data_IF_147578258249
#
_entry.id   IF_147578258249
#
_cell.length_a   1.000
_cell.length_b   1.000
_cell.length_c   1.000
_cell.angle_alpha   90.00
_cell.angle_beta   90.00
_cell.angle_gamma   90.00
#
_symmetry.space_group_name_H-M   'P 1'
#
loop_
_entity.id
_entity.type
_entity.pdbx_description
1 polymer ?
#
# COMPACT_ATOMS: atom_id res chain seq x y z
N UNK A 1 -27.52 14.19 -9.50
CA UNK A 1 -27.30 12.84 -8.63
C UNK A 1 -28.83 11.97 -8.60
N UNK A 2 -29.02 10.89 -9.25
CA UNK A 2 -30.68 10.12 -9.24
C UNK A 2 -30.46 9.17 -7.81
N UNK A 3 -30.82 9.18 -6.66
CA UNK A 3 -30.56 8.98 -5.39
C UNK A 3 -31.83 7.42 -5.23
N UNK A 4 -32.52 7.95 -6.36
CA UNK A 4 -33.66 6.43 -6.55
C UNK A 4 -33.13 5.25 -7.16
N UNK A 5 -31.74 5.67 -7.78
CA UNK A 5 -31.46 4.10 -8.22
C UNK A 5 -30.43 3.67 -7.33
N UNK A 6 -30.40 4.15 -5.82
CA UNK A 6 -29.71 3.47 -4.84
C UNK A 6 -30.40 2.39 -4.63
N UNK A 7 -30.02 0.90 -3.68
CA UNK A 7 -30.48 0.26 -3.78
C UNK A 7 -31.38 0.42 -2.12
N UNK A 8 -32.83 -0.30 -2.34
CA UNK A 8 -33.70 -0.12 -1.19
C UNK A 8 -33.10 0.30 0.20
N UNK A 9 -31.92 -0.40 0.56
CA UNK A 9 -31.29 -1.49 1.36
C UNK A 9 -30.43 0.10 2.34
N UNK A 10 -30.18 0.58 1.26
CA UNK A 10 -28.78 1.80 1.82
C UNK A 10 -29.86 2.89 2.25
N UNK A 11 -31.34 2.67 2.79
CA UNK A 11 -32.26 3.90 3.26
C UNK A 11 -33.01 3.45 4.54
N UNK A 12 -32.57 4.34 5.53
CA UNK A 12 -33.91 3.74 6.76
C UNK A 12 -35.06 3.39 6.45
N UNK A 13 -35.32 2.58 6.78
CA UNK A 13 -36.75 1.62 6.85
C UNK A 13 -36.89 1.41 5.08
N UNK A 14 -35.76 0.96 4.39
CA UNK A 14 -36.25 0.44 3.02
C UNK A 14 -36.77 2.26 2.44
N UNK A 15 -36.97 3.40 2.41
CA UNK A 15 -37.61 4.57 2.36
C UNK A 15 -36.60 5.49 1.53
N UNK A 16 -36.52 6.13 0.55
CA UNK A 16 -35.77 7.35 0.79
C UNK A 16 -36.65 8.58 1.22
N UNK A 17 -35.91 9.53 2.21
CA UNK A 17 -36.24 10.40 2.45
C UNK A 17 -36.74 11.21 1.61
N UNK A 18 -37.86 11.63 1.49
CA UNK A 18 -38.23 13.03 0.78
C UNK A 18 -37.46 14.22 0.12
N UNK A 19 -36.85 15.01 1.29
CA UNK A 19 -35.84 16.15 1.61
C UNK A 19 -34.67 16.04 1.30
N UNK A 20 -33.91 14.18 1.19
CA UNK A 20 -32.90 14.08 0.80
C UNK A 20 -32.31 14.81 -0.29
N UNK A 21 -32.71 14.67 -1.38
CA UNK A 21 -32.35 14.76 -2.53
C UNK A 21 -32.14 16.82 -2.83
N UNK A 22 -32.74 17.17 -1.98
CA UNK A 22 -32.64 18.69 -1.75
C UNK A 22 -31.64 19.07 -1.04
N UNK A 23 -30.92 18.08 0.37
CA UNK A 23 -30.14 18.05 0.98
C UNK A 23 -28.45 17.57 0.73
N UNK A 24 -28.81 16.91 -0.24
CA UNK A 24 -27.04 15.87 -0.98
C UNK A 24 -26.27 17.05 -1.78
N UNK A 25 -25.32 17.58 -1.39
CA UNK A 25 -24.61 18.56 -2.02
C UNK A 25 -23.24 17.68 -2.82
N UNK A 26 -22.48 18.16 -3.67
CA UNK A 26 -21.19 17.19 -3.88
C UNK A 26 -20.61 17.74 -3.40
N UNK A 27 -19.53 16.66 -2.16
CA UNK A 27 -18.40 17.38 -1.64
C UNK A 27 -16.83 17.89 -2.83
N UNK A 28 -16.89 16.93 -3.80
CA UNK A 28 -15.93 16.40 -4.36
C UNK A 28 -16.15 16.10 -5.68
N UNK A 29 -14.97 16.05 -7.21
CA UNK A 29 -15.85 15.57 -8.16
C UNK A 29 -14.24 14.70 -8.60
N UNK A 30 -14.33 13.82 -9.07
CA UNK A 30 -12.91 13.13 -10.13
C UNK A 30 -13.35 13.32 -11.45
N UNK A 31 -12.37 14.14 -12.55
CA UNK A 31 -12.17 14.37 -13.68
C UNK A 31 -11.36 13.70 -14.15
N UNK A 32 -11.39 12.46 -15.08
CA UNK A 32 -10.31 12.08 -15.94
C UNK A 32 -10.38 11.32 -17.32
N UNK A 33 -9.62 11.05 -18.18
CA UNK A 33 -9.95 10.23 -18.90
C UNK A 33 -8.89 9.12 -18.90
N UNK A 34 -9.16 7.92 -18.83
CA UNK A 34 -9.32 6.86 -18.64
C UNK A 34 -8.83 5.82 -19.99
N UNK A 35 -7.73 5.44 -20.68
CA UNK A 35 -7.47 4.50 -21.41
C UNK A 35 -7.07 3.26 -20.83
N UNK A 36 -7.69 2.18 -21.20
CA UNK A 36 -7.73 1.10 -20.92
C UNK A 36 -7.42 -0.22 -21.50
N UNK A 37 -6.47 -1.12 -21.28
CA UNK A 37 -5.78 -2.16 -22.16
C UNK A 37 -6.24 -3.83 -21.50
N UNK A 38 -6.16 -4.74 -22.00
CA UNK A 38 -6.05 -6.25 -21.48
C UNK A 38 -4.86 -7.10 -22.03
N UNK A 39 -4.77 -7.47 -20.72
CA UNK A 39 -3.21 -8.08 -21.04
C UNK A 39 -3.21 -9.83 -20.40
N UNK A 40 -2.86 -10.58 -20.95
CA UNK A 40 -2.73 -11.44 -20.51
C UNK A 40 -0.86 -11.82 -19.80
N UNK A 41 -1.24 -12.05 -18.80
CA UNK A 41 0.36 -12.63 -18.25
C UNK A 41 0.32 -13.99 -17.45
N UNK A 42 0.73 -15.05 -17.56
CA UNK A 42 0.87 -16.30 -17.37
C UNK A 42 -0.20 -17.03 -17.11
N UNK A 43 -1.31 -16.37 -17.92
CA UNK A 43 -2.69 -17.10 -18.23
C UNK A 43 -3.86 -16.49 -17.18
N UNK A 44 -3.48 -15.21 -16.44
CA UNK A 44 -4.30 -14.96 -16.53
C UNK A 44 -4.58 -13.20 -16.60
N UNK A 45 -5.57 -13.06 -17.00
CA UNK A 45 -6.11 -11.58 -17.18
C UNK A 45 -5.97 -10.30 -16.66
N UNK A 46 -5.33 -9.26 -16.69
CA UNK A 46 -5.36 -8.36 -16.05
C UNK A 46 -5.73 -6.93 -16.94
N UNK A 47 -6.45 -6.13 -16.63
CA UNK A 47 -7.16 -4.68 -16.75
C UNK A 47 -5.79 -3.72 -16.32
N UNK A 48 -4.79 -2.57 -17.26
CA UNK A 48 -4.14 -1.92 -17.06
C UNK A 48 -5.35 -0.73 -17.79
N UNK A 49 -5.64 0.06 -16.61
CA UNK A 49 -6.07 1.62 -17.01
C UNK A 49 -4.70 2.65 -16.46
N UNK A 50 -5.04 3.72 -17.69
CA UNK A 50 -4.14 5.01 -17.08
C UNK A 50 -4.97 5.75 -17.31
N UNK A 51 -5.24 6.80 -15.90
CA UNK A 51 -6.19 7.75 -15.62
C UNK A 51 -5.64 8.66 -15.68
N UNK A 52 -6.04 10.02 -16.22
CA UNK A 52 -5.46 11.14 -16.54
C UNK A 52 -6.38 12.28 -16.31
N UNK A 53 -6.07 13.34 -15.21
CA UNK A 53 -7.35 14.42 -14.78
C UNK A 53 -6.94 14.81 -13.81
N UNK A 54 -7.96 15.10 -12.74
CA UNK A 54 -7.77 15.82 -11.76
C UNK A 54 -9.09 15.54 -10.44
N UNK A 55 -8.69 15.79 -9.60
CA UNK A 55 -9.71 15.50 -8.10
C UNK A 55 -10.32 17.47 -7.62
N UNK A 56 -11.22 17.15 -7.61
CA UNK A 56 -11.41 18.75 -7.63
C UNK A 56 -12.68 19.14 -6.21
N UNK A 57 -12.16 20.26 -4.96
CA UNK A 57 -13.20 19.93 -4.22
C UNK A 57 -13.07 21.62 -3.52
N UNK A 58 -13.56 22.33 -3.74
CA UNK A 58 -13.97 24.35 -4.00
C UNK A 58 -13.06 24.33 -4.82
N UNK A 59 -12.29 25.27 -4.42
CA UNK A 59 -10.53 26.01 -4.60
C UNK A 59 -9.82 24.90 -5.06
N UNK A 60 -9.43 23.65 -4.07
CA UNK A 60 -8.80 22.79 -3.99
C UNK A 60 -8.86 21.95 -5.23
N UNK A 61 -7.49 21.94 -5.73
CA UNK A 61 -7.42 20.47 -7.10
C UNK A 61 -6.29 19.60 -6.68
N UNK A 62 -6.49 18.65 -7.22
CA UNK A 62 -5.27 17.67 -7.73
C UNK A 62 -5.32 16.82 -8.30
N UNK A 63 -3.46 16.85 -9.17
CA UNK A 63 -4.00 16.02 -10.49
C UNK A 63 -4.01 14.47 -10.30
N UNK A 64 -4.67 14.11 -11.05
CA UNK A 64 -4.71 12.26 -11.20
C UNK A 64 -3.86 11.43 -12.53
N UNK A 65 -2.81 11.27 -12.41
CA UNK A 65 -1.65 10.55 -13.39
C UNK A 65 -1.25 9.08 -12.81
N UNK A 66 -1.84 7.77 -12.95
CA UNK A 66 -2.00 7.12 -12.54
C UNK A 66 -2.59 5.75 -13.20
N UNK A 67 -1.58 5.11 -12.97
CA UNK A 67 -1.92 3.50 -13.87
C UNK A 67 -2.77 2.13 -12.29
N UNK A 68 -3.38 1.82 -12.94
CA UNK A 68 -4.34 1.05 -11.75
C UNK A 68 -3.84 -0.27 -13.11
N UNK A 69 -3.83 -1.54 -12.00
CA UNK A 69 -3.85 -2.66 -12.38
C UNK A 69 -4.83 -3.66 -11.66
N UNK A 70 -5.65 -4.21 -12.64
CA UNK A 70 -6.95 -4.70 -12.08
C UNK A 70 -6.90 -6.15 -12.33
N UNK A 71 -6.79 -7.69 -11.67
CA UNK A 71 -7.00 -8.75 -11.85
C UNK A 71 -8.57 -8.90 -12.33
N UNK A 72 -8.91 -9.12 -13.46
CA UNK A 72 -9.98 -9.68 -13.71
C UNK A 72 -10.27 -11.12 -13.73
N UNK A 73 -9.10 -12.02 -14.03
CA UNK A 73 -9.00 -13.77 -13.63
C UNK A 73 -7.40 -14.20 -13.68
N UNK A 74 -7.31 -15.56 -12.45
CA UNK A 74 -6.22 -15.48 -12.44
C UNK A 74 -5.28 -15.53 -11.18
N UNK A 75 -4.25 -15.53 -10.95
CA UNK A 75 -3.65 -15.70 -9.91
C UNK A 75 -3.00 -14.43 -9.63
N UNK A 76 -3.35 -13.40 -7.86
CA UNK A 76 -2.67 -12.01 -7.82
C UNK A 76 -1.06 -12.09 -8.06
N UNK A 77 -0.38 -12.92 -7.92
CA UNK A 77 1.07 -12.90 -8.59
C UNK A 77 1.40 -12.21 -9.94
N UNK A 78 0.36 -12.81 -10.65
CA UNK A 78 0.80 -11.90 -12.31
C UNK A 78 0.70 -10.63 -12.46
N UNK A 79 -0.41 -9.99 -11.17
CA UNK A 79 -0.45 -8.56 -11.51
C UNK A 79 0.83 -8.13 -10.69
N UNK A 80 1.68 -8.58 -9.91
CA UNK A 80 2.87 -8.05 -9.34
C UNK A 80 3.96 -8.20 -10.23
N UNK A 81 4.02 -9.62 -10.92
CA UNK A 81 5.04 -9.87 -11.68
C UNK A 81 4.77 -8.62 -12.92
N UNK A 82 3.45 -8.37 -13.29
CA UNK A 82 3.28 -7.02 -14.43
C UNK A 82 3.77 -5.97 -13.80
N UNK A 83 3.44 -5.55 -12.58
CA UNK A 83 3.55 -4.09 -11.70
C UNK A 83 5.37 -4.41 -11.95
N UNK A 84 5.73 -5.16 -11.72
CA UNK A 84 7.50 -5.33 -11.25
C UNK A 84 8.09 -5.39 -12.56
N UNK A 85 7.27 -5.23 -13.79
CA UNK A 85 7.71 -5.17 -15.22
C UNK A 85 7.99 -3.44 -15.48
N UNK A 86 6.96 -2.95 -14.98
CA UNK A 86 6.55 -1.85 -15.57
C UNK A 86 7.29 -0.89 -14.80
N UNK A 87 7.33 -1.15 -13.25
CA UNK A 87 8.57 -0.02 -12.45
C UNK A 87 10.08 -0.26 -13.17
N UNK A 88 10.25 -1.19 -13.33
CA UNK A 88 11.83 -1.50 -13.53
C UNK A 88 11.92 -0.58 -15.11
N UNK A 89 10.73 -0.52 -15.65
CA UNK A 89 10.83 0.57 -16.67
C UNK A 89 10.87 2.10 -17.00
N UNK A 90 10.55 2.00 -16.09
CA UNK A 90 9.61 3.61 -15.85
C UNK A 90 9.86 4.15 -14.32
N UNK A 91 9.58 5.39 -13.79
CA UNK A 91 9.68 5.83 -13.01
C UNK A 91 8.37 6.11 -11.91
N UNK A 92 8.01 5.00 -11.65
CA UNK A 92 6.66 4.45 -11.28
C UNK A 92 6.89 4.24 -9.37
N UNK A 93 5.49 4.87 -8.64
CA UNK A 93 5.20 4.51 -7.72
C UNK A 93 4.68 3.92 -7.11
N UNK A 94 4.55 2.91 -6.09
CA UNK A 94 3.01 2.42 -5.84
C UNK A 94 2.60 3.36 -4.64
N UNK A 95 1.29 3.54 -4.96
CA UNK A 95 -0.01 4.49 -4.64
C UNK A 95 -0.28 3.76 -3.52
N UNK A 96 -0.92 4.70 -2.72
CA UNK A 96 -1.56 4.52 -1.36
C UNK A 96 -2.78 4.79 -0.89
N UNK A 97 -3.05 6.21 -1.71
CA UNK A 97 -4.70 7.19 -2.24
C UNK A 97 -5.39 6.83 -2.85
N UNK A 98 -6.03 6.55 -2.88
CA UNK A 98 -7.49 6.29 -3.69
C UNK A 98 -8.09 7.94 -4.22
N UNK A 99 -8.27 7.86 -5.17
CA UNK A 99 -9.10 9.78 -5.75
C UNK A 99 -10.04 9.91 -4.60
N UNK A 100 -11.16 8.71 -4.62
CA UNK A 100 -11.78 9.14 -3.18
C UNK A 100 -11.31 10.02 -2.19
N UNK A 101 -10.13 9.00 -1.58
CA UNK A 101 -9.27 9.51 -0.50
C UNK A 101 -8.90 10.93 -0.45
N UNK A 102 -8.36 11.30 -1.75
CA UNK A 102 -7.61 12.72 -1.98
C UNK A 102 -9.17 13.56 -2.09
N UNK A 103 -9.82 13.43 -2.89
CA UNK A 103 -11.60 13.79 -2.80
C UNK A 103 -11.76 14.29 -1.21
N UNK A 104 -12.32 13.42 -0.68
CA UNK A 104 -12.16 13.49 0.80
C UNK A 104 -11.41 14.42 1.61
N UNK A 105 -9.84 14.31 1.66
CA UNK A 105 -9.32 15.58 2.26
C UNK A 105 -9.33 16.93 1.39
N UNK A 106 -9.64 17.00 -0.05
CA UNK A 106 -9.42 18.66 -0.29
C UNK A 106 -10.65 18.94 0.18
N UNK A 107 -11.59 18.43 0.23
CA UNK A 107 -13.07 18.81 0.50
C UNK A 107 -13.15 19.31 2.11
N UNK A 108 -12.15 18.58 2.83
CA UNK A 108 -11.85 18.97 3.98
C UNK A 108 -11.03 20.10 4.17
N UNK A 109 -10.76 20.87 3.31
CA UNK A 109 -9.97 22.33 3.29
C UNK A 109 -8.66 22.12 2.65
N UNK A 110 -7.84 20.36 2.56
CA UNK A 110 -6.60 20.45 2.54
C UNK A 110 -5.70 20.95 2.94
N UNK A 111 -6.06 20.21 4.27
CA UNK A 111 -4.99 20.32 5.55
C UNK A 111 -4.08 19.85 5.42
N UNK A 112 -2.77 20.32 6.13
CA UNK A 112 -1.57 20.07 6.49
C UNK A 112 -1.22 18.60 6.96
N UNK A 113 -1.15 17.11 6.21
CA UNK A 113 -0.99 15.82 7.14
C UNK A 113 0.24 15.96 7.84
N UNK A 114 -0.21 15.62 9.25
CA UNK A 114 0.86 15.59 10.32
C UNK A 114 1.98 14.03 9.95
N UNK A 115 2.94 13.81 10.15
CA UNK A 115 3.87 13.00 10.62
C UNK A 115 2.82 12.04 11.53
N UNK A 116 3.04 11.07 11.09
CA UNK A 116 2.50 10.36 12.77
C UNK A 116 3.72 9.21 13.15
N UNK A 117 3.65 9.28 14.54
CA UNK A 117 4.76 8.41 14.94
C UNK A 117 4.16 6.73 14.59
N UNK A 118 5.19 5.53 14.83
CA UNK A 118 4.85 4.40 14.70
C UNK A 118 3.81 3.70 15.78
N UNK A 119 2.77 3.27 15.36
CA UNK A 119 1.71 2.94 16.29
C UNK A 119 2.43 1.71 17.00
N UNK A 120 1.36 0.98 18.22
CA UNK A 120 1.62 -0.07 18.78
C UNK A 120 1.12 -1.41 18.19
N UNK A 121 2.25 -2.34 17.53
CA UNK A 121 1.49 -3.05 17.05
C UNK A 121 0.36 -4.07 16.95
N UNK A 122 -0.91 -4.36 17.24
CA UNK A 122 -2.09 -4.81 17.51
C UNK A 122 -2.03 -5.90 17.11
N UNK A 123 -2.24 -7.46 17.58
CA UNK A 123 -2.32 -8.71 16.97
C UNK A 123 -3.38 -9.32 17.84
N UNK A 124 -3.98 -10.03 16.95
CA UNK A 124 -5.50 -10.43 17.75
C UNK A 124 -5.23 -11.61 18.97
N UNK A 125 -5.91 -11.35 19.78
CA UNK A 125 -5.55 -12.79 21.19
C UNK A 125 -5.22 -14.20 20.66
N UNK A 126 -5.72 -14.80 20.02
CA UNK A 126 -5.38 -15.86 19.36
C UNK A 126 -4.56 -16.01 17.80
N UNK A 127 -3.84 -14.96 17.67
CA UNK A 127 -3.23 -15.34 16.61
C UNK A 127 -1.80 -15.84 16.61
N UNK A 128 -1.22 -16.37 15.81
CA UNK A 128 -0.12 -17.17 15.77
C UNK A 128 1.27 -16.40 15.30
N UNK A 129 2.59 -16.65 15.23
CA UNK A 129 3.61 -16.34 14.99
C UNK A 129 3.61 -15.59 13.44
N UNK A 130 2.80 -16.34 12.46
CA UNK A 130 3.01 -16.03 11.33
C UNK A 130 2.32 -14.68 10.99
N UNK A 131 1.07 -14.71 11.61
CA UNK A 131 0.01 -13.26 11.73
C UNK A 131 0.81 -12.56 12.54
N UNK A 132 1.33 -12.16 13.45
CA UNK A 132 2.22 -11.68 13.86
C UNK A 132 3.10 -10.81 13.11
N UNK A 133 4.35 -12.00 12.41
CA UNK A 133 4.88 -11.27 11.23
C UNK A 133 4.27 -10.56 10.65
N UNK A 134 3.30 -10.94 9.34
CA UNK A 134 2.21 -10.53 8.56
C UNK A 134 2.10 -8.95 8.93
N UNK A 135 1.42 -9.38 10.22
CA UNK A 135 0.82 -7.72 10.76
C UNK A 135 2.00 -6.52 11.24
N UNK A 136 3.00 -6.69 11.43
CA UNK A 136 4.14 -6.30 11.67
C UNK A 136 4.77 -5.74 10.41
N UNK A 137 5.00 -6.50 9.29
CA UNK A 137 5.60 -6.08 7.98
C UNK A 137 4.18 -4.96 7.08
N UNK A 138 3.22 -5.23 7.84
CA UNK A 138 2.10 -4.44 7.38
C UNK A 138 2.09 -2.79 7.80
N UNK A 139 2.43 -3.29 9.06
CA UNK A 139 2.59 -2.06 9.85
C UNK A 139 3.72 -1.08 9.17
N UNK A 140 5.06 -1.97 8.94
CA UNK A 140 5.86 -1.40 8.82
C UNK A 140 5.75 -0.81 7.39
N UNK A 141 5.14 -1.24 5.89
CA UNK A 141 4.88 -1.09 4.96
C UNK A 141 4.01 -0.03 4.75
N UNK A 142 2.71 0.43 5.56
CA UNK A 142 1.98 1.62 5.80
C UNK A 142 2.17 2.72 6.08
N UNK A 143 3.30 2.38 7.29
CA UNK A 143 4.07 3.28 7.75
C UNK A 143 5.08 4.49 6.44
N UNK A 144 5.91 3.41 5.91
CA UNK A 144 6.14 3.57 4.52
C UNK A 144 5.40 4.67 3.55
N UNK A 145 4.53 4.02 3.04
CA UNK A 145 3.53 4.80 2.07
C UNK A 145 3.15 5.87 2.59
N UNK A 146 2.95 6.02 3.87
CA UNK A 146 2.04 7.29 4.75
C UNK A 146 3.14 8.26 4.56
N UNK A 147 4.41 8.07 4.71
CA UNK A 147 5.20 9.30 5.07
C UNK A 147 5.86 9.35 3.50
N UNK A 148 6.13 8.62 2.97
CA UNK A 148 6.52 9.00 1.59
C UNK A 148 5.48 9.42 0.50
N UNK A 149 4.22 9.49 0.93
CA UNK A 149 3.38 10.71 0.41
C UNK A 149 3.65 11.81 1.08
N UNK A 150 3.84 11.95 2.00
CA UNK A 150 4.07 12.98 3.12
C UNK A 150 5.37 13.67 2.72
N UNK A 151 6.05 13.06 2.25
CA UNK A 151 7.71 13.40 1.43
C UNK A 151 7.57 14.62 0.43
N UNK A 152 6.49 13.59 -0.68
CA UNK A 152 6.71 13.82 -1.86
C UNK A 152 5.95 15.31 -1.98
N UNK A 153 4.87 15.21 -0.88
CA UNK A 153 4.04 16.88 -0.67
C UNK A 153 4.92 17.79 -0.62
N UNK A 154 5.81 17.91 0.07
CA UNK A 154 6.68 18.76 0.61
C UNK A 154 7.27 18.72 2.04
N UNK A 155 6.70 17.95 2.50
CA UNK A 155 7.34 17.43 4.05
C UNK A 155 8.41 16.81 4.64
N UNK A 156 9.48 17.82 4.30
CA UNK A 156 10.92 16.76 4.23
C UNK A 156 11.42 16.58 5.57
N UNK A 157 10.64 16.38 6.47
CA UNK A 157 10.98 15.71 8.10
C UNK A 157 9.93 14.39 8.12
N UNK A 158 9.52 13.91 7.00
CA UNK A 158 8.84 12.69 6.57
C UNK A 158 9.95 12.28 6.02
N UNK A 159 10.95 12.62 5.25
CA UNK A 159 12.15 11.36 5.38
C UNK A 159 12.77 10.61 6.23
N UNK A 160 12.99 10.91 7.36
CA UNK A 160 12.95 10.05 8.53
C UNK A 160 12.54 9.45 8.58
N UNK A 161 10.91 9.20 8.86
CA UNK A 161 9.78 8.61 9.24
C UNK A 161 9.96 7.30 8.22
N UNK A 162 10.20 7.92 6.82
CA UNK A 162 10.77 6.80 5.59
C UNK A 162 11.90 6.05 6.05
N UNK A 163 12.57 6.28 6.51
CA UNK A 163 13.89 5.47 6.66
C UNK A 163 13.84 4.48 7.81
N UNK A 164 12.66 5.18 8.77
CA UNK A 164 12.67 4.67 10.25
C UNK A 164 11.89 3.30 9.34
N UNK A 165 10.76 3.38 9.02
CA UNK A 165 9.65 2.09 8.61
C UNK A 165 10.68 1.21 7.58
N UNK A 166 11.73 1.47 6.65
CA UNK A 166 12.52 0.24 6.33
C UNK A 166 13.64 -0.03 7.00
N UNK A 167 13.95 0.78 8.05
CA UNK A 167 14.52 -0.03 9.66
C UNK A 167 13.66 -0.90 10.10
N UNK A 168 12.46 -0.64 10.37
CA UNK A 168 11.28 -1.57 11.14
C UNK A 168 11.32 -2.63 10.55
N UNK A 169 10.97 -2.76 8.60
CA UNK A 169 11.07 -3.99 7.87
C UNK A 169 12.04 -5.00 8.35
N UNK A 170 13.38 -4.60 8.03
CA UNK A 170 14.48 -5.14 8.07
C UNK A 170 14.39 -5.66 9.55
N UNK A 171 14.21 -4.80 10.86
CA UNK A 171 14.03 -5.28 12.33
C UNK A 171 13.01 -6.39 12.38
N UNK A 172 11.89 -6.48 12.20
CA UNK A 172 10.98 -7.15 11.58
C UNK A 172 12.15 -9.39 11.22
N UNK A 173 11.63 -8.86 9.96
CA UNK A 173 13.03 -9.61 9.40
C UNK A 173 13.89 -10.62 10.50
N UNK A 174 14.61 -9.55 10.93
CA UNK A 174 16.03 -10.08 11.95
C UNK A 174 14.94 -10.51 13.00
N UNK A 175 14.27 -9.93 13.94
CA UNK A 175 13.63 -10.38 14.87
C UNK A 175 12.98 -12.27 14.78
N UNK A 176 12.26 -12.10 13.69
CA UNK A 176 11.62 -13.58 13.23
C UNK A 176 12.78 -14.47 12.54
N UNK A 177 14.14 -14.11 12.29
CA UNK A 177 15.15 -14.76 11.55
C UNK A 177 15.40 -16.48 12.66
N UNK A 178 15.06 -16.40 13.72
CA UNK A 178 14.93 -17.80 14.60
C UNK A 178 13.57 -18.63 13.94
N UNK A 179 12.55 -18.46 13.25
CA UNK A 179 11.88 -19.06 12.67
C UNK A 179 11.61 -18.95 11.02
N UNK A 180 11.73 -17.76 10.79
CA UNK A 180 12.36 -17.66 9.13
C UNK A 180 13.43 -17.72 8.52
N UNK A 181 14.09 -18.80 7.84
CA UNK A 181 15.32 -18.81 7.56
C UNK A 181 15.96 -17.48 6.74
N UNK A 182 17.17 -17.09 6.77
CA UNK A 182 17.70 -15.49 6.40
C UNK A 182 17.48 -15.87 4.34
N UNK A 183 17.51 -17.03 3.75
CA UNK A 183 17.65 -17.56 2.83
C UNK A 183 16.48 -17.30 2.10
N UNK A 184 14.86 -17.08 3.62
CA UNK A 184 13.83 -16.72 2.47
C UNK A 184 13.71 -15.14 2.15
N UNK A 185 14.32 -14.49 3.07
CA UNK A 185 14.47 -12.94 2.70
C UNK A 185 15.70 -12.26 1.97
N UNK A 186 16.26 -13.03 1.70
CA UNK A 186 17.99 -13.08 0.87
C UNK A 186 17.43 -11.29 0.30
N UNK A 187 16.88 -11.96 -1.38
CA UNK A 187 17.06 -10.69 -2.31
C UNK A 187 16.14 -9.39 -1.56
N UNK A 188 14.99 -9.46 -0.79
CA UNK A 188 13.77 -8.77 -0.61
C UNK A 188 14.85 -7.29 0.97
N UNK A 189 16.27 -8.26 1.47
CA UNK A 189 17.35 -7.33 2.42
C UNK A 189 18.28 -6.24 1.43
N UNK A 190 18.52 -7.37 0.20
CA UNK A 190 19.17 -6.50 -0.92
C UNK A 190 18.81 -5.03 -1.07
N UNK A 191 17.62 -5.75 -2.04
CA UNK A 191 17.12 -4.18 -2.09
C UNK A 191 16.37 -3.16 -1.13
N UNK A 192 16.27 -3.65 -0.02
CA UNK A 192 15.76 -3.01 1.38
C UNK A 192 17.06 -1.75 1.23
N UNK A 193 18.51 -2.69 1.18
CA UNK A 193 19.68 -1.70 1.69
C UNK A 193 19.87 -1.00 0.13
N UNK A 194 19.60 -1.32 -0.52
CA UNK A 194 19.51 -0.57 -2.06
C UNK A 194 18.65 0.80 -2.09
N UNK A 195 17.58 0.49 -1.59
CA UNK A 195 16.09 1.55 -1.08
C UNK A 195 16.88 2.74 -0.46
N UNK A 196 17.29 1.97 0.79
CA UNK A 196 17.57 2.84 1.96
C UNK A 196 18.84 3.53 1.99
N UNK A 197 19.69 3.09 1.09
CA UNK A 197 20.75 3.96 0.48
C UNK A 197 20.47 5.56 -0.23
N UNK A 198 19.60 4.97 -1.83
CA UNK A 198 18.48 6.02 -2.70
C UNK A 198 18.22 7.16 -1.70
N UNK A 199 17.03 6.46 -0.64
CA UNK A 199 16.47 7.92 0.02
C UNK A 199 17.82 8.41 0.73
N UNK A 200 18.48 7.71 1.93
CA UNK A 200 19.28 8.37 2.72
C UNK A 200 20.05 9.76 2.00
N UNK A 201 20.78 9.47 0.97
CA UNK A 201 21.70 10.55 -0.20
C UNK A 201 20.17 11.38 -0.97
N UNK A 202 19.17 10.94 -1.05
CA UNK A 202 18.65 11.83 -1.68
C UNK A 202 18.23 13.04 -1.49
N UNK A 203 18.67 13.86 -2.61
CA UNK A 203 18.28 15.70 -2.06
C UNK A 203 16.62 15.94 -2.50
N UNK A 204 16.39 15.35 -3.33
CA UNK A 204 15.06 15.52 -3.87
C UNK A 204 13.75 14.22 -3.43
N UNK A 205 13.09 14.43 -2.78
CA UNK A 205 12.01 13.56 -2.62
C UNK A 205 11.79 12.73 -3.52
N UNK A 206 11.00 13.78 -4.99
CA UNK A 206 10.12 13.18 -6.35
C UNK A 206 11.46 12.22 -6.91
N UNK A 207 12.96 12.20 -6.49
CA UNK A 207 13.71 11.74 -7.24
C UNK A 207 14.07 9.97 -6.99
N UNK A 208 13.90 10.61 -5.44
CA UNK A 208 14.41 8.92 -4.46
C UNK A 208 12.80 8.08 -4.49
N UNK A 209 11.66 8.92 -4.06
CA UNK A 209 10.82 8.14 -4.45
C UNK A 209 10.07 7.33 -5.36
N UNK A 210 10.48 8.06 -6.80
CA UNK A 210 10.14 7.40 -8.02
C UNK A 210 11.15 6.82 -9.01
N UNK A 211 12.15 6.69 -7.99
CA UNK A 211 13.60 5.42 -8.41
C UNK A 211 12.75 4.35 -8.43
N UNK A 212 13.79 3.59 -9.62
CA UNK A 212 13.54 2.00 -9.59
C UNK A 212 14.02 1.04 -8.21
N UNK A 213 14.72 1.73 -7.23
CA UNK A 213 15.13 1.10 -6.19
C UNK A 213 13.96 1.10 -5.18
N UNK A 214 13.60 2.35 -4.73
CA UNK A 214 12.11 2.23 -4.44
C UNK A 214 11.49 1.20 -4.47
N UNK A 215 10.88 1.65 -5.98
CA UNK A 215 9.36 1.04 -6.51
C UNK A 215 9.79 -0.37 -6.56
N UNK A 216 11.04 -0.75 -6.88
CA UNK A 216 11.34 -2.55 -6.56
C UNK A 216 11.64 -3.06 -4.91
N UNK A 217 11.74 -2.24 -4.04
CA UNK A 217 11.45 -2.61 -2.64
C UNK A 217 10.70 -2.71 -2.30
N UNK A 218 9.52 -2.17 -2.28
CA UNK A 218 7.89 -1.96 -2.06
C UNK A 218 7.47 -2.84 -2.85
N UNK A 219 7.43 -2.69 -3.97
CA UNK A 219 6.47 -4.43 -4.55
C UNK A 219 7.25 -5.67 -3.92
N UNK A 220 8.46 -5.70 -3.71
CA UNK A 220 9.51 -7.25 -3.37
C UNK A 220 8.98 -7.55 -2.08
N UNK A 221 8.23 -6.51 -1.12
CA UNK A 221 7.96 -6.76 0.30
C UNK A 221 6.53 -7.10 0.03
N UNK A 222 5.56 -6.24 -1.06
CA UNK A 222 4.15 -6.87 -1.36
C UNK A 222 4.32 -8.16 -1.58
N UNK A 223 4.62 -8.29 -2.36
CA UNK A 223 5.19 -9.83 -3.36
C UNK A 223 5.35 -10.98 -1.82
N UNK A 224 6.75 -11.02 -1.43
CA UNK A 224 6.84 -11.39 -0.09
C UNK A 224 5.78 -11.98 0.82
N UNK A 225 5.11 -10.89 0.86
CA UNK A 225 3.68 -10.60 2.00
C UNK A 225 2.94 -11.78 0.91
N UNK A 226 2.41 -11.40 0.40
CA UNK A 226 0.89 -11.55 -0.41
C UNK A 226 1.46 -13.29 -0.79
N UNK A 227 2.20 -13.51 -1.59
CA UNK A 227 2.90 -15.10 -1.94
C UNK A 227 3.30 -15.79 -0.92
N UNK A 228 3.65 -15.38 0.68
CA UNK A 228 3.85 -15.89 1.77
C UNK A 228 5.53 -16.87 1.34
N UNK A 229 6.24 -16.00 1.03
CA UNK A 229 7.48 -16.67 0.02
C UNK A 229 8.45 -17.16 1.03
N UNK A 230 8.12 -17.17 2.34
CA UNK A 230 9.16 -17.65 3.58
C UNK A 230 8.72 -19.07 3.71
N UNK A 231 7.31 -19.41 3.51
CA UNK A 231 6.66 -21.06 3.46
C UNK A 231 7.70 -22.41 2.96
N UNK A 232 8.03 -22.37 1.62
CA UNK A 232 8.30 -23.22 0.87
C UNK A 232 10.25 -23.34 1.82
N UNK A 233 9.96 -22.34 2.81
CA UNK A 233 11.96 -22.37 3.25
C UNK A 233 11.70 -23.00 4.87
N UNK A 234 10.23 -22.95 5.52
CA UNK A 234 10.20 -23.56 6.64
C UNK A 234 10.61 -24.99 6.38
N UNK A 235 11.65 -26.05 7.44
CA UNK A 235 11.83 -27.01 8.33
C UNK A 235 10.41 -27.29 8.94
N UNK A 236 10.32 -28.72 8.80
CA UNK A 236 9.29 -29.30 10.20
C UNK A 236 9.29 -28.31 11.47
N UNK A 237 10.75 -28.10 12.07
CA UNK A 237 10.53 -27.60 13.11
C UNK A 237 10.14 -25.81 13.37
N UNK A 238 10.57 -25.75 11.92
CA UNK A 238 9.99 -23.86 12.22
C UNK A 238 8.67 -24.28 11.75
N UNK A 239 8.09 -24.91 10.90
CA UNK A 239 6.42 -25.04 10.63
C UNK A 239 5.65 -24.97 11.82
N UNK A 240 6.13 -26.14 13.16
CA UNK A 240 5.74 -25.81 13.94
C UNK A 240 5.66 -24.57 15.22
N UNK A 241 6.93 -23.86 14.97
CA UNK A 241 7.18 -22.59 15.80
C UNK A 241 5.97 -21.66 14.80
N UNK A 242 6.22 -21.66 13.90
CA UNK A 242 5.37 -20.03 13.45
C UNK A 242 3.75 -20.33 13.44
N UNK A 243 3.53 -21.50 13.89
CA UNK A 243 2.39 -22.26 13.90
C UNK A 243 1.74 -22.08 15.58
N UNK A 244 2.86 -21.51 16.36
CA UNK A 244 2.37 -21.51 17.72
C UNK A 244 2.25 -19.73 18.03
N UNK A 245 1.26 -19.93 19.22
CA UNK A 245 0.64 -18.53 19.80
C UNK A 245 2.03 -17.31 19.89
N UNK A 246 1.30 -16.42 18.92
CA UNK A 246 2.40 -15.08 19.00
C UNK A 246 2.33 -14.41 20.55
N UNK A 247 1.54 -15.08 21.24
CA UNK A 247 1.44 -14.24 22.75
C UNK A 247 2.78 -14.71 23.37
N UNK A 248 3.16 -16.21 23.48
CA UNK A 248 4.49 -16.77 23.97
C UNK A 248 5.45 -16.14 23.19
N UNK A 249 5.51 -16.28 21.70
CA UNK A 249 6.54 -16.18 21.24
C UNK A 249 7.00 -14.31 21.52
N UNK A 250 6.02 -13.78 21.81
CA UNK A 250 6.54 -12.40 21.98
C UNK A 250 6.89 -12.19 23.56
N UNK A 251 6.72 -12.93 24.92
CA UNK A 251 7.05 -13.15 25.90
C UNK A 251 8.28 -13.80 26.06
N UNK A 252 8.87 -14.13 24.70
CA UNK A 252 10.33 -14.55 25.05
C UNK A 252 11.26 -13.65 24.50
#
# INVERSE_FOLDING_TARGET
LDLAQLPTEVWPNGELPADLASRVQPLFSTDFYREKWLVAVDGSQIEIALDQGEVKAGEFAEPICELELELLSGDTRAVLKLANQLVSQTGLRQGSLSKAARGYHLAQGNPAREIKPTTILHVAAKADVEQGLEAALELALAQWQYHEELWVRGNDAAKEQVLAAISLVRHTLMLFGGIVPRKASTHLRDLLTQCEATIASAVSAVTAVYSTETAMAKLALTEWLVSKAWQPFLDAKAQGKISDSFKRFADI
#
